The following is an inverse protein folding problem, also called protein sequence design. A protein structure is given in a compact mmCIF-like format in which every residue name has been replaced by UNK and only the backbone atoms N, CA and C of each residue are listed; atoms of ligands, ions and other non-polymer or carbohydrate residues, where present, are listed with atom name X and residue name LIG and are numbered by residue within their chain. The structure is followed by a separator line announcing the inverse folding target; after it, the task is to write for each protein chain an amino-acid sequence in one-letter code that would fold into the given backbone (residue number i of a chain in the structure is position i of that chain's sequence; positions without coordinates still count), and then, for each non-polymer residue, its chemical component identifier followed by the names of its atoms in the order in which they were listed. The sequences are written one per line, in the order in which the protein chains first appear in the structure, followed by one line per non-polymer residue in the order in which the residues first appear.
data_IF_967747805116
#
_entry.id   IF_967747805116
#
_cell.length_a   1.000
_cell.length_b   1.000
_cell.length_c   1.000
_cell.angle_alpha   90.00
_cell.angle_beta   90.00
_cell.angle_gamma   90.00
#
_symmetry.space_group_name_H-M   'P 1'
#
loop_
_entity.id
_entity.type
_entity.pdbx_description
1 polymer ?
#
# COMPACT_ATOMS: atom_id res chain seq x y z
N UNK A 1 23.67 -1.47 -0.64
CA UNK A 1 23.19 -1.79 -1.46
C UNK A 1 22.03 -0.90 -0.98
N UNK A 2 21.15 0.30 -1.86
CA UNK A 2 19.78 0.63 -1.53
C UNK A 2 18.79 0.29 -2.22
N UNK A 3 17.44 0.53 -1.53
CA UNK A 3 16.37 -0.35 -2.11
C UNK A 3 16.01 0.28 -4.03
N UNK A 4 16.45 1.39 -4.08
CA UNK A 4 16.41 2.24 -4.92
C UNK A 4 17.48 1.59 -6.35
N UNK A 5 18.93 1.10 -5.87
CA UNK A 5 19.83 0.58 -6.76
C UNK A 5 19.33 -1.00 -6.67
N UNK A 6 18.83 -1.79 -6.33
CA UNK A 6 18.19 -2.85 -6.65
C UNK A 6 17.07 -3.69 -7.15
N UNK A 7 16.30 -2.66 -7.03
CA UNK A 7 14.74 -2.08 -8.17
C UNK A 7 15.18 -1.24 -9.68
N UNK A 8 16.34 -0.86 -9.53
CA UNK A 8 16.58 -0.11 -10.88
C UNK A 8 15.80 0.91 -10.95
N UNK A 9 15.44 1.43 -10.05
CA UNK A 9 14.75 2.70 -9.81
C UNK A 9 15.81 3.88 -9.84
N UNK A 10 15.39 4.64 -10.93
CA UNK A 10 16.09 5.78 -10.74
C UNK A 10 15.58 7.22 -9.72
N UNK A 11 16.36 7.57 -8.87
CA UNK A 11 16.16 8.57 -7.67
C UNK A 11 16.90 9.68 -8.25
N UNK A 12 16.60 11.00 -8.28
CA UNK A 12 17.11 12.07 -7.72
C UNK A 12 18.32 12.39 -6.96
N UNK A 13 19.11 13.06 -6.18
CA UNK A 13 19.93 13.22 -5.02
C UNK A 13 18.97 13.60 -4.02
N UNK A 14 18.58 12.68 -3.28
CA UNK A 14 18.00 12.68 -2.01
C UNK A 14 18.44 11.90 -0.25
N UNK A 15 17.79 12.05 0.29
CA UNK A 15 17.96 11.33 1.75
C UNK A 15 16.87 11.65 2.14
N UNK A 16 16.57 9.96 2.85
CA UNK A 16 15.89 9.70 3.95
C UNK A 16 17.00 10.30 5.31
N UNK A 17 15.95 11.36 5.76
CA UNK A 17 16.03 11.76 7.14
C UNK A 17 15.07 11.76 8.58
N UNK A 18 14.92 11.60 9.52
CA UNK A 18 13.94 11.82 10.13
C UNK A 18 13.82 13.28 10.74
N UNK A 19 12.80 13.66 10.81
CA UNK A 19 12.28 15.09 10.66
C UNK A 19 12.09 15.48 12.20
N UNK A 20 13.05 16.40 12.48
CA UNK A 20 13.23 16.93 13.62
C UNK A 20 12.14 17.20 14.99
N UNK A 21 11.31 17.82 13.89
CA UNK A 21 9.84 17.69 14.84
C UNK A 21 9.00 16.93 15.28
N UNK A 22 8.93 15.62 14.59
CA UNK A 22 7.90 14.62 14.70
C UNK A 22 8.68 13.48 14.96
N UNK A 23 10.05 13.31 14.51
CA UNK A 23 10.52 11.85 14.33
C UNK A 23 10.49 11.09 12.79
N UNK A 24 9.19 11.44 12.33
CA UNK A 24 8.93 11.24 11.38
C UNK A 24 9.81 10.87 10.02
N UNK A 25 10.52 9.52 9.26
CA UNK A 25 11.23 9.77 8.43
C UNK A 25 10.55 10.03 7.14
N UNK A 26 11.61 11.21 6.50
CA UNK A 26 10.71 11.85 5.37
C UNK A 26 12.18 11.50 4.12
N UNK A 27 11.89 12.11 3.10
CA UNK A 27 12.97 12.24 1.79
C UNK A 27 13.12 13.83 1.90
N UNK A 28 14.74 14.27 1.81
CA UNK A 28 14.93 15.34 1.82
C UNK A 28 15.98 15.95 0.36
N UNK A 29 15.82 17.10 0.13
CA UNK A 29 16.68 16.81 -1.60
C UNK A 29 18.00 17.16 -1.11
N UNK A 30 18.67 17.32 -1.17
CA UNK A 30 20.24 17.19 -1.52
C UNK A 30 21.09 18.11 -2.29
N UNK A 31 19.77 18.86 -3.70
CA UNK A 31 20.29 19.49 -4.61
C UNK A 31 18.29 20.34 -4.54
N UNK A 32 19.12 21.83 -5.29
CA UNK A 32 17.74 22.66 -5.89
C UNK A 32 17.46 21.35 -7.30
N UNK A 33 16.36 21.21 -7.09
CA UNK A 33 15.37 21.09 -8.37
C UNK A 33 14.45 21.48 -8.85
N UNK A 34 14.91 22.32 -10.27
CA UNK A 34 13.07 23.16 -11.24
C UNK A 34 12.12 22.64 -11.42
N UNK A 35 10.93 23.17 -11.14
CA UNK A 35 9.70 22.85 -11.49
C UNK A 35 9.76 21.80 -13.03
N UNK A 36 9.23 20.87 -13.13
CA UNK A 36 9.37 19.58 -13.88
C UNK A 36 10.31 18.77 -13.84
N UNK A 37 11.27 18.56 -12.85
CA UNK A 37 12.37 17.91 -13.08
C UNK A 37 11.52 16.19 -12.42
N UNK A 38 12.11 15.80 -13.47
CA UNK A 38 12.09 14.40 -12.98
C UNK A 38 12.87 14.09 -11.81
N UNK A 39 12.13 13.55 -10.61
CA UNK A 39 12.86 12.83 -9.11
C UNK A 39 12.68 11.52 -9.02
N UNK A 40 11.78 11.09 -9.50
CA UNK A 40 11.96 9.47 -9.34
C UNK A 40 11.50 8.47 -10.26
N UNK A 41 12.07 7.82 -10.93
CA UNK A 41 11.01 6.62 -11.94
C UNK A 41 11.41 5.00 -11.08
N UNK A 42 10.12 5.08 -11.33
CA UNK A 42 10.30 2.98 -10.40
C UNK A 42 9.05 2.42 -11.55
N UNK A 43 10.30 1.24 -11.92
CA UNK A 43 9.76 0.45 -12.86
C UNK A 43 8.47 -0.51 -12.51
N UNK A 44 7.51 -0.47 -13.33
CA UNK A 44 6.08 -0.96 -12.87
C UNK A 44 5.88 -2.82 -12.40
N UNK A 45 7.36 -3.40 -13.04
CA UNK A 45 7.60 -4.82 -12.50
C UNK A 45 7.80 -5.21 -11.14
N UNK A 46 8.12 -4.19 -10.58
CA UNK A 46 7.87 -3.55 -8.71
C UNK A 46 6.99 -2.80 -8.06
N UNK A 47 5.84 -2.83 -8.56
CA UNK A 47 4.67 -1.98 -8.03
C UNK A 47 3.37 -2.98 -8.06
N UNK A 48 2.82 -2.53 -7.59
CA UNK A 48 0.96 -3.30 -6.80
C UNK A 48 0.32 -2.45 -7.96
N UNK A 49 -1.20 -3.26 -8.43
CA UNK A 49 -2.34 -2.59 -8.37
C UNK A 49 -3.66 -3.01 -7.84
N UNK A 50 -3.71 -2.19 -6.80
CA UNK A 50 -5.01 -3.40 -6.08
C UNK A 50 -6.16 -3.09 -6.68
N UNK A 51 -6.36 -1.94 -6.94
CA UNK A 51 -8.09 -1.80 -7.69
C UNK A 51 -7.81 -1.61 -9.28
N UNK A 52 -6.67 -2.13 -9.88
CA UNK A 52 -6.70 -2.32 -11.60
C UNK A 52 -7.56 -2.95 -12.26
N UNK A 53 -8.11 -4.25 -11.48
CA UNK A 53 -9.84 -4.98 -12.26
C UNK A 53 -10.05 -5.88 -11.06
N UNK A 54 -11.50 -5.59 -11.34
CA UNK A 54 -12.72 -6.51 -10.51
C UNK A 54 -12.36 -8.00 -11.16
N UNK A 55 -11.95 -8.11 -12.70
CA UNK A 55 -11.58 -9.60 -12.81
C UNK A 55 -10.48 -9.88 -12.43
N UNK A 56 -10.53 -11.56 -11.68
CA UNK A 56 -9.33 -11.94 -10.97
C UNK A 56 -8.56 -12.23 -11.70
N UNK A 57 -8.38 -12.69 -13.07
CA UNK A 57 -7.52 -13.04 -13.79
C UNK A 57 -6.62 -11.82 -14.52
N UNK A 58 -7.14 -10.61 -14.75
CA UNK A 58 -6.93 -9.84 -15.43
C UNK A 58 -6.02 -9.04 -14.01
N UNK A 59 -6.36 -8.68 -12.64
CA UNK A 59 -5.51 -8.33 -11.91
C UNK A 59 -3.93 -9.18 -11.04
N UNK A 60 -4.30 -10.52 -11.28
CA UNK A 60 -3.33 -11.31 -11.28
C UNK A 60 -2.36 -10.78 -12.69
N UNK A 61 -2.59 -10.41 -13.44
CA UNK A 61 -1.93 -10.27 -14.82
C UNK A 61 -1.34 -9.36 -14.71
N UNK A 62 -1.97 -7.96 -14.10
CA UNK A 62 -1.20 -6.74 -13.08
C UNK A 62 -0.11 -6.84 -12.41
N UNK A 63 -0.45 -8.01 -11.48
CA UNK A 63 0.33 -7.49 -10.22
C UNK A 63 1.24 -9.09 -10.24
N UNK A 64 1.43 -9.82 -11.69
CA UNK A 64 2.36 -10.85 -11.88
C UNK A 64 3.80 -10.82 -11.47
N UNK A 65 4.61 -9.51 -12.11
CA UNK A 65 5.84 -8.77 -11.64
C UNK A 65 6.07 -8.15 -10.69
N UNK A 66 5.83 -8.61 -9.20
CA UNK A 66 5.94 -8.27 -8.11
C UNK A 66 7.30 -8.31 -7.14
N UNK A 67 7.29 -7.07 -6.49
CA UNK A 67 8.72 -6.79 -5.54
C UNK A 67 8.95 -8.26 -4.29
N UNK A 68 7.60 -9.05 -4.08
CA UNK A 68 7.86 -10.46 -2.92
C UNK A 68 7.27 -11.02 -4.44
N UNK A 69 8.49 -12.30 -4.16
CA UNK A 69 7.92 -13.53 -5.33
C UNK A 69 6.91 -14.45 -5.15
N UNK A 70 6.39 -14.12 -3.51
CA UNK A 70 5.45 -15.11 -3.11
C UNK A 70 4.21 -14.34 -3.05
N UNK A 71 3.57 -13.28 -3.30
CA UNK A 71 2.57 -12.22 -3.85
C UNK A 71 1.71 -13.04 -4.82
N UNK A 72 2.46 -13.28 -5.70
CA UNK A 72 1.62 -14.23 -6.65
C UNK A 72 0.84 -15.59 -6.01
N UNK A 73 1.28 -16.25 -5.46
CA UNK A 73 0.59 -17.50 -4.63
C UNK A 73 -0.53 -16.85 -4.04
N UNK A 74 -0.22 -16.06 -3.06
CA UNK A 74 -1.15 -15.38 -1.84
C UNK A 74 -2.40 -15.09 -2.74
N UNK A 75 -2.39 -13.94 -3.95
CA UNK A 75 -2.56 -13.18 -4.90
C UNK A 75 -3.60 -14.63 -5.61
N UNK A 76 -3.19 -15.93 -5.75
CA UNK A 76 -3.92 -16.36 -5.96
C UNK A 76 -5.10 -17.00 -5.32
N UNK A 77 -4.78 -17.43 -3.62
CA UNK A 77 -5.47 -18.21 -2.77
C UNK A 77 -6.46 -16.88 -2.34
N UNK A 78 -5.90 -15.86 -2.63
CA UNK A 78 -6.84 -14.50 -1.49
C UNK A 78 -7.88 -13.93 -2.99
N UNK A 79 -7.37 -14.56 -3.94
CA UNK A 79 -8.83 -13.86 -5.01
C UNK A 79 -9.99 -14.79 -5.26
N UNK A 80 -11.28 -13.93 -5.60
CA UNK A 80 -12.72 -14.16 -5.28
C UNK A 80 -12.86 -15.37 -5.92
N UNK A 81 -11.89 -16.39 -7.39
CA UNK A 81 -12.15 -17.11 -7.95
C UNK A 81 -11.29 -18.26 -7.62
N UNK A 82 -10.70 -18.25 -6.35
CA UNK A 82 -10.19 -19.49 -5.63
C UNK A 82 -11.15 -20.63 -5.18
N UNK A 83 -10.80 -22.22 -5.59
CA UNK A 83 -11.42 -22.97 -5.61
C UNK A 83 -12.12 -23.53 -4.13
N UNK A 84 -11.13 -23.17 -3.19
CA UNK A 84 -11.22 -23.65 -1.35
C UNK A 84 -12.27 -22.38 -1.10
N UNK A 85 -13.25 -22.59 -0.09
CA UNK A 85 -13.84 -21.57 1.06
C UNK A 85 -13.17 -20.34 0.97
N UNK A 86 -13.55 -19.07 0.01
CA UNK A 86 -12.57 -18.52 -0.18
C UNK A 86 -12.44 -17.38 1.11
N UNK A 87 -11.55 -16.36 1.50
CA UNK A 87 -10.75 -15.98 2.66
C UNK A 87 -12.09 -14.57 2.42
N UNK A 88 -12.39 -14.35 3.88
CA UNK A 88 -13.25 -12.66 4.01
C UNK A 88 -12.41 -12.34 4.14
N UNK A 89 -12.12 -11.12 2.74
CA UNK A 89 -11.01 -10.47 3.02
C UNK A 89 -11.84 -8.94 3.69
N UNK A 90 -12.84 -9.21 4.01
CA UNK A 90 -14.20 -7.96 4.83
C UNK A 90 -14.75 -8.67 5.89
N UNK A 91 -14.72 -7.40 7.14
CA UNK A 91 -14.57 -7.72 8.41
C UNK A 91 -15.73 -5.97 8.22
N UNK A 92 -17.41 -6.15 8.84
CA UNK A 92 -18.08 -5.55 9.43
C UNK A 92 -18.46 -5.41 10.76
N UNK A 93 -18.21 -4.06 11.70
CA UNK A 93 -18.61 -4.02 13.05
C UNK A 93 -19.71 -2.67 12.97
N UNK A 94 -20.57 -3.23 14.07
CA UNK A 94 -21.90 -2.76 14.30
C UNK A 94 -21.20 -1.45 15.32
N UNK A 95 -21.27 -0.07 15.34
CA UNK A 95 -21.12 0.90 16.18
C UNK A 95 -21.98 1.01 17.21
N UNK A 96 -21.95 1.44 18.40
CA UNK A 96 -23.04 2.15 19.52
C UNK A 96 -23.90 3.06 18.71
N UNK A 97 -23.91 3.50 17.77
CA UNK A 97 -24.71 4.41 16.88
C UNK A 97 -25.68 3.62 15.92
N UNK A 98 -25.50 2.25 16.17
CA UNK A 98 -26.07 1.21 14.51
C UNK A 98 -25.72 1.53 13.67
N UNK A 99 -24.29 2.11 13.67
CA UNK A 99 -23.56 2.58 12.35
C UNK A 99 -22.99 1.19 11.65
N UNK A 100 -22.96 0.21 10.79
CA UNK A 100 -21.98 -0.63 10.36
C UNK A 100 -20.60 0.18 9.46
N UNK A 101 -19.83 -0.41 10.19
CA UNK A 101 -18.44 0.42 9.73
C UNK A 101 -17.99 -1.01 9.00
N UNK A 102 -17.58 -1.31 7.70
CA UNK A 102 -17.07 -2.30 6.57
C UNK A 102 -16.09 -1.76 6.36
N UNK A 103 -15.24 -2.67 6.44
CA UNK A 103 -13.65 -2.85 6.04
C UNK A 103 -13.42 -3.86 5.07
N UNK A 104 -12.79 -3.45 3.81
CA UNK A 104 -12.68 -4.26 2.61
C UNK A 104 -11.14 -4.37 2.29
N UNK A 105 -10.17 -5.61 2.51
CA UNK A 105 -8.73 -5.70 1.47
C UNK A 105 -9.12 -5.85 0.57
N UNK A 106 -8.34 -5.23 -0.91
CA UNK A 106 -8.23 -5.93 -1.68
C UNK A 106 -7.60 -7.48 -1.94
N UNK A 107 -7.83 -8.34 -2.90
CA UNK A 107 -6.67 -9.41 -3.04
C UNK A 107 -5.47 -8.91 -2.76
N UNK A 108 -4.90 -8.06 -3.33
CA UNK A 108 -3.49 -7.47 -3.87
C UNK A 108 -2.94 -7.11 -2.38
N UNK A 109 -3.67 -6.34 -1.28
CA UNK A 109 -3.27 -5.99 -0.09
C UNK A 109 -3.36 -6.64 0.91
N UNK A 110 -3.91 -7.71 0.61
CA UNK A 110 -4.18 -8.69 1.66
C UNK A 110 -2.97 -10.09 1.31
N UNK A 111 -2.69 -10.24 -0.09
CA UNK A 111 -1.37 -10.75 -0.83
C UNK A 111 -0.16 -10.37 -0.43
N UNK A 112 0.02 -8.96 -0.35
CA UNK A 112 1.21 -8.07 0.13
C UNK A 112 1.60 -8.07 1.93
N UNK A 113 0.76 -7.58 2.40
CA UNK A 113 0.13 -8.18 4.04
C UNK A 113 1.32 -9.52 4.39
N UNK A 114 0.46 -10.30 3.92
CA UNK A 114 0.80 -11.63 3.95
C UNK A 114 2.60 -11.76 3.62
N UNK A 115 2.88 -11.79 2.53
CA UNK A 115 3.61 -11.23 1.88
C UNK A 115 5.10 -10.73 3.24
N UNK A 116 4.75 -9.34 3.78
CA UNK A 116 5.51 -8.36 4.55
C UNK A 116 5.34 -9.45 6.21
N UNK A 117 4.16 -10.27 6.08
CA UNK A 117 4.17 -10.38 7.51
C UNK A 117 4.98 -11.95 7.48
N UNK A 118 4.98 -12.92 6.77
CA UNK A 118 5.65 -14.03 6.67
C UNK A 118 7.22 -13.36 6.88
N UNK A 119 7.77 -12.71 5.64
CA UNK A 119 8.88 -12.61 5.70
C UNK A 119 9.52 -11.95 7.07
N UNK A 120 9.02 -11.24 7.42
CA UNK A 120 9.31 -10.73 8.67
C UNK A 120 9.47 -11.61 9.84
N UNK A 121 8.18 -12.63 9.96
CA UNK A 121 8.06 -13.34 11.63
C UNK A 121 9.15 -14.44 11.04
N UNK A 122 9.63 -15.32 9.54
CA UNK A 122 10.55 -16.33 9.74
C UNK A 122 11.93 -15.33 9.90
N UNK A 123 12.30 -13.96 9.62
CA UNK A 123 13.38 -13.49 9.95
C UNK A 123 13.81 -13.01 11.18
N UNK A 124 12.82 -12.69 11.90
CA UNK A 124 12.78 -11.47 12.91
C UNK A 124 12.21 -12.80 14.62
N UNK A 125 11.50 -13.31 13.98
CA UNK A 125 10.88 -14.30 15.40
C UNK A 125 11.66 -15.61 15.34
N UNK A 126 11.57 -16.40 13.91
CA UNK A 126 11.93 -17.38 14.02
C UNK A 126 13.43 -17.62 13.95
N UNK A 127 14.25 -16.36 13.50
CA UNK A 127 15.48 -15.98 13.21
C UNK A 127 15.90 -17.46 12.75
N UNK A 128 15.89 -17.50 11.63
CA UNK A 128 16.49 -18.56 10.27
C UNK A 128 18.18 -18.12 10.18
N UNK A 129 19.31 -18.34 10.95
CA UNK A 129 20.43 -18.20 10.58
C UNK A 129 20.96 -19.48 10.25
N UNK A 130 21.73 -19.75 8.96
CA UNK A 130 22.41 -20.17 8.55
C UNK A 130 23.48 -20.84 8.98
N UNK A 131 24.13 -21.84 9.29
CA UNK A 131 25.22 -22.00 10.68
C UNK A 131 26.52 -21.78 8.94
N UNK A 132 26.38 -21.32 8.10
CA UNK A 132 27.48 -21.18 7.06
C UNK A 132 27.04 -19.60 6.39
N UNK A 133 25.94 -19.12 6.50
CA UNK A 133 25.66 -17.82 6.14
C UNK A 133 25.29 -18.14 4.38
N UNK A 134 25.18 -19.27 3.41
CA UNK A 134 24.99 -19.33 1.95
C UNK A 134 24.44 -20.53 1.94
N UNK A 135 23.24 -21.21 2.67
CA UNK A 135 22.08 -22.02 2.58
C UNK A 135 20.58 -21.49 1.77
N UNK A 136 20.24 -21.78 1.33
CA UNK A 136 18.58 -22.06 1.15
C UNK A 136 18.18 -22.13 2.30
N UNK A 137 17.05 -21.01 3.05
CA UNK A 137 16.32 -21.09 3.93
C UNK A 137 15.16 -22.46 3.72
N UNK A 138 15.12 -23.37 4.44
CA UNK A 138 14.69 -24.72 4.05
C UNK A 138 13.29 -24.66 4.20
N UNK A 139 12.66 -23.86 5.05
CA UNK A 139 11.44 -22.96 5.45
C UNK A 139 11.40 -21.47 5.23
N UNK A 140 9.88 -20.94 4.86
CA UNK A 140 9.58 -20.01 4.72
C UNK A 140 10.18 -19.12 3.21
N UNK A 141 9.53 -17.95 3.24
CA UNK A 141 9.73 -16.96 1.60
C UNK A 141 11.16 -17.16 1.42
N UNK A 142 11.35 -17.42 0.11
CA UNK A 142 13.00 -17.51 -0.55
C UNK A 142 13.41 -16.46 -0.48
N UNK A 143 14.61 -16.14 -0.37
CA UNK A 143 15.54 -15.06 -0.54
C UNK A 143 15.61 -14.46 -1.43
N UNK A 144 15.28 -13.19 -1.45
CA UNK A 144 15.17 -12.03 -2.62
C UNK A 144 15.55 -11.01 -2.13
N UNK A 145 16.24 -10.34 -2.54
CA UNK A 145 17.63 -9.06 -1.86
C UNK A 145 16.28 -7.82 -2.21
N UNK A 146 15.73 -7.29 -3.20
CA UNK A 146 14.66 -6.24 -3.56
C UNK A 146 13.62 -6.36 -2.24
N UNK A 147 12.88 -7.40 -2.30
CA UNK A 147 11.71 -7.62 -1.05
C UNK A 147 12.42 -7.63 0.49
N UNK A 148 13.18 -8.10 0.28
CA UNK A 148 14.12 -7.59 1.89
C UNK A 148 14.28 -6.41 2.34
N UNK A 149 14.81 -5.37 1.24
CA UNK A 149 15.64 -4.11 1.44
C UNK A 149 14.40 -3.52 1.89
N UNK A 150 13.19 -3.82 1.06
CA UNK A 150 11.74 -2.96 0.93
C UNK A 150 11.39 -3.65 2.49
N UNK A 151 11.29 -4.47 3.28
CA UNK A 151 11.15 -5.10 4.58
C UNK A 151 11.58 -4.32 5.66
N UNK A 152 13.05 -3.76 5.30
CA UNK A 152 13.76 -3.15 6.29
C UNK A 152 13.07 -1.99 5.88
N UNK A 153 12.90 -1.42 4.72
CA UNK A 153 12.74 0.20 5.15
C UNK A 153 11.09 0.32 5.29
N UNK A 154 10.53 -0.41 5.60
CA UNK A 154 8.66 -0.21 6.77
C UNK A 154 8.60 -0.69 7.75
N UNK A 155 8.43 0.46 9.03
CA UNK A 155 8.19 0.31 9.96
C UNK A 155 7.77 -0.61 11.05
N UNK A 156 7.89 -1.86 10.71
CA UNK A 156 7.29 -3.00 11.26
C UNK A 156 7.46 -3.13 12.47
N UNK A 157 8.89 -3.28 12.97
CA UNK A 157 10.08 -3.58 14.27
C UNK A 157 8.68 -2.20 15.25
N UNK A 158 8.78 -0.76 14.72
CA UNK A 158 8.42 0.06 15.61
C UNK A 158 7.02 -0.21 15.70
N UNK A 159 5.90 -0.90 14.84
CA UNK A 159 4.59 -1.10 14.82
C UNK A 159 4.17 -2.43 15.80
N UNK A 160 5.14 -3.35 15.87
CA UNK A 160 5.29 -4.29 17.37
C UNK A 160 5.60 -4.22 18.40
N UNK A 161 6.87 -3.28 18.28
CA UNK A 161 7.12 -2.67 19.91
C UNK A 161 6.42 -1.82 20.74
N UNK A 162 6.05 -0.60 19.74
CA UNK A 162 5.33 0.25 20.61
C UNK A 162 3.63 0.09 20.61
N UNK A 163 3.18 -1.18 20.04
CA UNK A 163 1.85 -1.29 20.05
C UNK A 163 1.70 -0.26 18.52
N UNK A 164 -0.02 -0.71 17.53
CA UNK A 164 -0.43 -0.26 16.93
C UNK A 164 -0.73 1.38 17.56
N UNK A 165 -0.02 2.45 18.16
CA UNK A 165 -0.78 3.66 18.11
C UNK A 165 -1.24 3.87 17.54
N UNK A 166 -2.34 4.42 17.76
CA UNK A 166 -4.03 4.65 16.99
C UNK A 166 -3.54 5.21 15.42
N UNK A 167 -4.03 4.72 14.96
CA UNK A 167 -3.88 5.24 13.25
C UNK A 167 -3.59 6.64 12.90
N UNK A 168 -2.98 7.11 12.72
CA UNK A 168 -3.16 9.10 12.76
C UNK A 168 -4.43 9.98 12.36
N UNK A 169 -5.21 9.22 13.42
CA UNK A 169 -7.23 9.86 13.95
C UNK A 169 -6.80 10.26 14.98
N UNK A 170 -6.82 11.75 15.36
CA UNK A 170 -6.92 12.57 16.10
C UNK A 170 -8.82 12.55 16.23
N UNK A 171 -9.67 12.80 14.61
CA UNK A 171 -10.74 13.16 14.29
C UNK A 171 -11.78 11.97 14.23
N UNK A 172 -11.21 10.56 14.16
CA UNK A 172 -12.41 9.67 13.53
C UNK A 172 -13.18 8.98 14.85
N UNK A 173 -14.49 9.17 14.90
CA UNK A 173 -15.14 8.55 16.12
C UNK A 173 -15.28 7.35 16.42
N UNK A 174 -15.10 6.67 15.47
CA UNK A 174 -15.22 5.35 14.97
C UNK A 174 -13.86 4.40 14.99
N UNK A 175 -12.62 5.12 15.78
CA UNK A 175 -11.46 4.52 15.78
C UNK A 175 -11.09 2.99 16.18
N UNK A 176 -11.82 3.11 17.07
CA UNK A 176 -11.95 1.14 17.83
C UNK A 176 -12.63 0.14 16.75
N UNK A 177 -13.49 0.61 16.58
CA UNK A 177 -14.62 -0.32 15.63
C UNK A 177 -13.74 -0.41 13.78
N UNK A 178 -12.79 0.29 13.76
CA UNK A 178 -11.87 0.14 12.89
C UNK A 178 -10.79 -0.67 12.92
N UNK A 179 -9.96 -0.76 13.96
CA UNK A 179 -8.85 -1.78 14.48
C UNK A 179 -9.70 -3.20 14.62
N UNK A 180 -11.05 -3.54 15.19
CA UNK A 180 -11.39 -4.92 15.09
C UNK A 180 -11.66 -5.33 14.01
N UNK A 181 -12.51 -4.15 12.99
CA UNK A 181 -12.04 -5.24 11.55
C UNK A 181 -10.90 -5.35 10.90
N UNK A 182 -9.74 -4.82 11.43
CA UNK A 182 -8.43 -5.05 10.60
C UNK A 182 -7.89 -6.28 11.75
N UNK A 183 -7.89 -6.81 12.71
CA UNK A 183 -8.23 -7.96 13.91
C UNK A 183 -8.57 -8.87 12.95
N UNK A 184 -10.00 -8.93 12.97
CA UNK A 184 -10.67 -9.88 12.36
C UNK A 184 -10.24 -10.15 10.91
N UNK A 185 -9.82 -9.34 10.09
CA UNK A 185 -9.43 -9.48 8.85
C UNK A 185 -8.06 -10.45 8.70
N UNK A 186 -6.89 -9.69 10.07
CA UNK A 186 -5.94 -10.64 9.85
C UNK A 186 -5.99 -11.62 10.96
N UNK A 187 -7.19 -12.14 11.47
CA UNK A 187 -7.35 -13.69 11.36
C UNK A 187 -7.70 -14.86 10.57
N UNK A 188 -8.59 -14.08 9.64
CA UNK A 188 -8.87 -14.80 8.62
C UNK A 188 -7.92 -14.73 7.39
N UNK A 189 -7.24 -14.44 7.27
CA UNK A 189 -5.68 -14.31 6.71
C UNK A 189 -4.68 -15.17 7.62
N UNK A 190 -4.70 -15.71 9.00
CA UNK A 190 -4.24 -16.52 9.99
C UNK A 190 -4.30 -17.87 9.52
N UNK A 191 -5.73 -17.75 9.49
CA UNK A 191 -6.21 -19.56 9.26
C UNK A 191 -5.96 -19.89 7.84
N UNK A 192 -5.97 -18.97 6.89
CA UNK A 192 -5.66 -19.09 5.71
C UNK A 192 -4.34 -19.44 5.69
N UNK A 193 -3.50 -18.89 5.95
CA UNK A 193 -2.00 -19.49 6.41
C UNK A 193 -1.91 -21.03 6.99
N UNK A 194 -2.43 -20.66 8.12
CA UNK A 194 -2.18 -21.97 8.76
C UNK A 194 -2.89 -23.09 7.74
N UNK A 195 -3.66 -23.33 7.23
CA UNK A 195 -4.41 -24.01 6.26
C UNK A 195 -3.66 -24.50 5.44
N UNK A 196 -2.78 -23.22 4.60
CA UNK A 196 -1.97 -23.56 3.53
C UNK A 196 -0.16 -23.88 3.29
N UNK A 197 -0.24 -23.75 4.96
CA UNK A 197 1.16 -24.25 5.63
C UNK A 197 2.01 -25.40 5.28
N UNK A 198 2.65 -26.13 4.67
CA UNK A 198 3.48 -27.24 4.97
C UNK A 198 3.39 -27.90 6.24
N UNK A 199 3.59 -28.81 6.48
CA UNK A 199 3.80 -29.48 8.34
C UNK A 199 4.70 -29.02 8.88
N UNK A 200 5.90 -29.03 8.15
CA UNK A 200 6.99 -28.45 9.07
C UNK A 200 7.00 -26.78 9.04
N UNK A 201 6.33 -25.66 8.36
CA UNK A 201 5.82 -24.85 8.48
C UNK A 201 5.00 -24.18 9.52
N UNK A 202 4.09 -25.22 9.67
CA UNK A 202 2.94 -25.09 10.60
C UNK A 202 3.24 -25.56 11.92
N UNK A 203 4.23 -25.90 12.44
CA UNK A 203 5.07 -26.19 13.59
C UNK A 203 5.56 -25.12 14.40
N UNK A 204 5.89 -24.32 13.35
CA UNK A 204 6.84 -22.84 13.84
C UNK A 204 5.37 -21.77 13.80
N UNK A 205 4.65 -21.91 13.00
CA UNK A 205 3.46 -20.81 13.25
C UNK A 205 2.82 -21.16 14.78
N UNK A 206 2.71 -22.36 14.72
CA UNK A 206 1.69 -22.95 15.76
C UNK A 206 2.55 -22.67 17.31
N UNK A 207 3.74 -22.95 16.64
CA UNK A 207 4.85 -22.34 18.37
C UNK A 207 4.96 -20.91 18.77
N UNK A 208 5.01 -19.92 18.07
CA UNK A 208 4.29 -18.70 18.11
C UNK A 208 3.41 -17.64 17.36
N UNK A 209 2.21 -18.60 18.01
CA UNK A 209 0.90 -17.91 17.19
C UNK A 209 0.68 -16.30 17.91
N UNK A 210 1.33 -15.74 18.88
CA UNK A 210 1.10 -14.57 19.33
C UNK A 210 2.24 -13.64 18.67
N UNK A 211 3.22 -14.03 17.96
CA UNK A 211 4.01 -13.21 17.09
C UNK A 211 3.68 -12.70 15.73
N UNK A 212 2.77 -14.48 15.16
CA UNK A 212 2.29 -14.41 13.86
C UNK A 212 1.11 -13.35 13.97
N UNK A 213 0.18 -13.49 14.45
CA UNK A 213 -0.87 -12.31 14.38
C UNK A 213 -0.25 -10.72 14.58
N UNK A 214 0.81 -10.77 15.68
CA UNK A 214 1.37 -9.05 15.64
C UNK A 214 1.80 -8.90 14.61
N UNK A 215 2.29 -9.58 13.07
CA UNK A 215 2.95 -9.44 12.34
C UNK A 215 2.00 -9.43 11.50
N UNK A 216 0.98 -10.15 11.23
CA UNK A 216 -0.02 -9.64 10.80
C UNK A 216 -0.88 -8.85 10.07
N UNK A 217 -0.87 -8.20 11.86
CA UNK A 217 -1.68 -6.88 12.36
C UNK A 217 -1.17 -5.80 12.00
N UNK A 218 0.60 -5.67 11.97
CA UNK A 218 1.45 -4.53 11.85
C UNK A 218 1.53 -4.57 10.05
N UNK A 219 1.76 -5.55 9.47
CA UNK A 219 1.66 -5.94 7.82
C UNK A 219 0.76 -5.34 7.59
N UNK A 220 -1.12 -5.53 7.65
CA UNK A 220 -1.76 -4.97 7.25
C UNK A 220 -1.97 -2.89 7.21
N UNK A 221 -1.50 -2.53 8.07
CA UNK A 221 -1.48 -1.19 8.66
C UNK A 221 -0.20 -0.61 7.78
N UNK A 222 0.75 -1.45 8.27
CA UNK A 222 2.10 -0.81 7.05
C UNK A 222 1.55 -0.58 5.50
N UNK A 223 0.92 -1.73 5.26
CA UNK A 223 0.63 -2.17 3.60
C UNK A 223 -0.51 -1.01 3.41
N UNK A 224 -1.61 -0.74 4.25
CA UNK A 224 -2.69 0.13 3.62
C UNK A 224 -2.32 1.64 3.90
N UNK A 225 -0.65 1.78 4.93
CA UNK A 225 -0.71 3.20 4.80
C UNK A 225 0.15 3.64 3.50
N UNK A 226 0.44 3.26 2.97
CA UNK A 226 1.04 3.00 1.33
C UNK A 226 0.34 2.91 0.16
N UNK A 227 -0.79 3.16 0.48
CA UNK A 227 -1.71 2.94 -0.96
C UNK A 227 -1.82 4.38 -1.59
N UNK A 228 -0.95 4.42 -2.74
CA UNK A 228 -1.23 5.50 -3.44
C UNK A 228 -2.07 5.63 -4.91
N UNK A 229 -2.83 6.81 -4.56
CA UNK A 229 -3.94 7.62 -5.71
C UNK A 229 -3.14 7.85 -6.44
N UNK A 230 -2.92 7.59 -7.79
CA UNK A 230 -2.24 8.33 -8.97
C UNK A 230 -3.10 8.16 -10.31
N UNK A 231 -2.63 9.27 -11.10
CA UNK A 231 -3.18 9.50 -12.74
C UNK A 231 -2.04 8.57 -13.51
N UNK A 232 -2.94 8.00 -14.61
CA UNK A 232 -2.46 7.22 -15.23
C UNK A 232 -2.52 7.00 -16.81
N UNK A 233 -1.57 7.67 -17.77
CA UNK A 233 -0.98 7.87 -18.39
C UNK A 233 -0.90 6.87 -19.92
N UNK A 234 -2.23 6.56 -20.58
CA UNK A 234 -1.68 5.63 -21.31
C UNK A 234 -0.95 5.98 -22.52
N UNK A 235 -0.69 7.18 -23.20
CA UNK A 235 -0.05 7.56 -24.76
C UNK A 235 -0.27 8.10 -24.92
N UNK A 236 -1.39 7.52 -25.82
CA UNK A 236 -2.61 8.21 -27.31
C UNK A 236 -3.92 8.94 -26.51
N UNK A 237 -4.51 8.56 -25.38
CA UNK A 237 -5.97 9.32 -24.99
C UNK A 237 -5.42 10.08 -24.42
N UNK A 238 -6.41 11.46 -24.89
CA UNK A 238 -6.37 12.73 -24.33
C UNK A 238 -7.25 12.91 -23.21
N UNK A 239 -7.90 11.77 -22.36
CA UNK A 239 -8.63 11.36 -21.51
C UNK A 239 -7.15 11.01 -20.56
N UNK A 240 -6.11 11.63 -19.87
CA UNK A 240 -5.37 11.34 -19.18
C UNK A 240 -6.15 11.11 -17.52
N UNK A 241 -6.85 11.07 -17.26
CA UNK A 241 -8.31 10.56 -16.27
C UNK A 241 -8.44 9.45 -15.54
N UNK A 242 -7.51 8.59 -15.94
CA UNK A 242 -7.47 7.20 -15.16
C UNK A 242 -6.90 7.09 -14.03
N UNK A 243 -7.19 7.65 -12.80
CA UNK A 243 -6.97 7.03 -11.97
C UNK A 243 -6.78 5.83 -11.09
N UNK A 244 -5.70 5.70 -10.72
CA UNK A 244 -5.63 4.08 -9.80
C UNK A 244 -4.69 4.10 -8.74
N UNK A 245 -5.42 3.23 -7.94
CA UNK A 245 -4.31 3.00 -6.21
C UNK A 245 -3.09 2.26 -7.03
N UNK A 246 -2.21 2.59 -6.25
CA UNK A 246 -0.87 1.96 -6.82
C UNK A 246 0.05 1.75 -5.24
N UNK A 247 0.82 0.64 -5.13
CA UNK A 247 1.70 0.98 -4.22
C UNK A 247 3.23 0.77 -5.13
N UNK A 248 4.00 1.73 -4.15
CA UNK A 248 5.06 1.61 -5.55
C UNK A 248 6.45 2.40 -4.90
N UNK A 249 6.95 0.81 -4.83
CA UNK A 249 8.59 0.79 -3.80
C UNK A 249 9.08 2.06 -3.77
N UNK A 250 9.98 3.00 -2.83
CA UNK A 250 10.49 4.29 -2.75
C UNK A 250 9.85 5.78 -2.99
N UNK A 251 8.70 5.31 -4.01
CA UNK A 251 7.64 6.73 -3.75
C UNK A 251 6.95 6.59 -2.89
N UNK A 252 6.38 5.60 -1.85
CA UNK A 252 5.84 5.40 -0.78
C UNK A 252 6.17 5.60 0.26
N UNK A 253 7.30 6.35 0.47
CA UNK A 253 8.65 7.11 1.35
C UNK A 253 8.50 8.64 1.33
N UNK A 254 7.23 9.21 0.17
CA UNK A 254 7.04 10.41 0.37
C UNK A 254 6.25 11.16 1.25
N UNK A 255 6.22 11.95 2.14
CA UNK A 255 5.19 12.03 3.11
C UNK A 255 3.93 12.52 2.23
N UNK A 256 3.20 13.13 3.20
CA UNK A 256 1.50 13.49 2.29
C UNK A 256 1.78 15.11 3.20
N UNK A 257 1.89 16.41 1.91
CA UNK A 257 1.75 17.54 2.30
C UNK A 257 0.16 17.86 1.14
N UNK A 258 -0.56 18.33 2.10
CA UNK A 258 -1.65 18.89 1.69
C UNK A 258 -2.05 20.27 1.29
N UNK A 259 -1.27 21.18 1.88
CA UNK A 259 -1.08 22.84 0.57
C UNK A 259 0.27 22.78 1.28
N UNK A 260 0.53 22.84 -0.67
CA UNK A 260 1.99 23.09 -0.65
C UNK A 260 2.89 21.87 -1.21
N UNK A 261 2.08 20.84 -1.24
CA UNK A 261 2.78 19.72 -1.62
C UNK A 261 3.94 19.58 -2.94
N UNK A 262 4.75 19.46 -2.98
CA UNK A 262 5.99 19.89 -4.16
C UNK A 262 6.33 18.71 -5.16
N UNK A 263 5.41 17.19 -4.91
CA UNK A 263 5.93 16.60 -5.90
C UNK A 263 4.85 15.84 -6.51
N UNK A 264 4.37 15.71 -7.50
CA UNK A 264 3.30 14.97 -8.28
C UNK A 264 4.10 13.54 -9.05
N UNK A 265 2.68 12.34 -8.47
CA UNK A 265 3.21 11.09 -9.10
C UNK A 265 2.47 10.54 -10.03
N UNK A 266 2.79 9.67 -11.10
CA UNK A 266 2.11 9.15 -11.79
C UNK A 266 2.45 7.97 -12.51
N UNK A 267 1.02 6.71 -13.10
CA UNK A 267 1.60 6.05 -13.76
C UNK A 267 1.74 6.17 -15.29
N UNK A 268 2.83 5.67 -15.73
CA UNK A 268 2.59 5.79 -17.37
C UNK A 268 2.85 5.00 -17.64
N UNK A 269 2.03 4.18 -18.45
CA UNK A 269 2.02 2.64 -19.37
C UNK A 269 3.25 2.58 -20.67
N UNK A 270 3.38 3.92 -21.20
CA UNK A 270 4.48 3.87 -22.28
C UNK A 270 5.84 3.56 -22.20
N UNK A 271 6.23 4.47 -20.32
CA UNK A 271 7.49 4.16 -20.09
C UNK A 271 7.43 2.72 -19.39
N UNK A 272 6.32 2.02 -18.71
CA UNK A 272 6.67 0.92 -17.75
C UNK A 272 6.77 1.48 -16.21
N UNK A 273 6.75 2.75 -16.04
CA UNK A 273 6.98 3.38 -14.64
C UNK A 273 6.16 4.00 -13.91
N UNK A 274 6.29 4.08 -12.56
CA UNK A 274 5.70 5.56 -11.68
C UNK A 274 6.59 5.87 -11.81
N UNK A 275 6.52 7.37 -12.28
CA UNK A 275 7.18 8.70 -12.35
C UNK A 275 7.05 9.59 -11.61
N UNK A 276 7.64 10.31 -10.20
CA UNK A 276 7.63 11.48 -9.90
C UNK A 276 8.20 12.62 -10.32
N UNK A 277 7.66 13.72 -10.47
CA UNK A 277 8.16 14.99 -10.76
C UNK A 277 7.54 16.30 -9.75
N UNK A 278 8.65 16.93 -9.69
CA UNK A 278 8.38 18.36 -9.08
C UNK A 278 7.60 19.54 -9.66
N UNK A 279 6.71 19.77 -9.21
CA UNK A 279 5.27 20.69 -9.45
C UNK A 279 5.47 21.77 -9.53
N UNK A 280 6.62 22.19 -8.44
CA UNK A 280 7.39 23.81 -8.53
C UNK A 280 8.81 23.90 -8.08
N UNK A 281 9.84 24.59 -7.73
CA UNK A 281 10.65 24.86 -7.36
C UNK A 281 11.18 23.98 -6.02
N UNK A 282 12.16 23.14 -5.40
CA UNK A 282 12.03 22.91 -4.00
C UNK A 282 13.86 23.15 -3.88
N UNK A 283 13.86 23.63 -2.65
CA UNK A 283 15.34 24.14 -2.33
C UNK A 283 16.34 22.89 -1.72
N UNK A 284 17.02 23.07 -1.46
CA UNK A 284 18.18 22.20 -0.76
C UNK A 284 18.02 22.10 1.11
N UNK A 285 17.49 20.76 1.44
CA UNK A 285 17.41 20.55 2.62
C UNK A 285 15.71 20.86 2.72
N UNK A 286 14.72 20.84 1.68
CA UNK A 286 13.49 20.51 1.50
C UNK A 286 12.88 19.12 1.68
N UNK A 287 11.74 19.31 1.96
CA UNK A 287 11.16 17.74 2.15
C UNK A 287 10.17 17.27 1.26
N UNK A 288 10.53 16.45 0.06
CA UNK A 288 9.34 16.30 -1.04
C UNK A 288 8.33 15.56 -0.34
N UNK A 289 7.25 15.92 -0.90
CA UNK A 289 5.56 15.55 -0.37
C UNK A 289 5.23 15.32 -1.37
N UNK A 290 3.84 14.62 -1.29
CA UNK A 290 3.36 14.18 -2.20
C UNK A 290 1.66 14.73 -2.14
N UNK A 291 0.24 14.91 -2.94
CA UNK A 291 -0.98 14.80 -2.10
C UNK A 291 -1.30 13.65 -2.36
N UNK A 292 -1.75 12.91 -1.16
CA UNK A 292 -2.19 11.43 -1.30
C UNK A 292 -3.37 11.84 -1.32
N UNK A 293 -4.22 12.98 -1.64
CA UNK A 293 -5.50 12.42 -2.17
C UNK A 293 -5.58 12.27 -3.89
N UNK A 294 -4.47 12.32 -4.42
CA UNK A 294 -3.73 12.35 -5.81
C UNK A 294 -4.92 13.83 -6.85
N UNK A 295 -5.09 13.83 -7.91
CA UNK A 295 -5.37 15.36 -8.75
C UNK A 295 -6.93 14.74 -8.04
N UNK A 296 -7.11 15.76 -7.77
CA UNK A 296 -8.36 15.93 -7.46
C UNK A 296 -9.48 16.68 -8.79
N UNK A 297 -10.01 15.70 -9.49
CA UNK A 297 -10.79 16.27 -10.65
C UNK A 297 -11.34 17.79 -10.33
N UNK A 298 -10.91 18.82 -10.76
CA UNK A 298 -11.38 20.49 -10.85
C UNK A 298 -11.63 20.49 -12.04
N UNK A 299 -13.06 20.13 -11.92
CA UNK A 299 -13.64 20.14 -13.66
C UNK A 299 -14.04 21.35 -13.38
N UNK A 300 -12.73 22.48 -14.13
CA UNK A 300 -13.25 23.57 -14.99
C UNK A 300 -14.31 24.38 -15.42
N UNK A 301 -15.54 25.26 -15.09
CA UNK A 301 -16.24 25.73 -15.71
C UNK A 301 -17.25 25.96 -16.08
N UNK A 302 -18.59 27.05 -15.44
CA UNK A 302 -19.13 27.72 -15.88
C UNK A 302 -20.24 27.57 -16.59
N UNK A 303 -21.17 28.06 -16.65
CA UNK A 303 -22.70 28.10 -17.58
C UNK A 303 -23.10 26.89 -18.32
N UNK A 304 -24.43 26.30 -17.44
CA UNK A 304 -26.09 26.67 -18.28
C UNK A 304 -26.82 26.73 -17.47
N UNK A 305 -27.98 27.60 -17.47
CA UNK A 305 -29.28 27.24 -17.13
C UNK A 305 -30.06 26.58 -17.99
N UNK A 306 -31.46 26.19 -17.62
CA UNK A 306 -32.29 25.53 -18.11
C UNK A 306 -33.21 24.33 -18.01
N UNK A 307 -33.62 23.99 -16.97
CA UNK A 307 -35.39 22.74 -16.92
C UNK A 307 -34.68 21.87 -17.74
N UNK A 308 -34.97 20.61 -17.04
CA UNK A 308 -35.68 18.92 -17.91
C UNK A 308 -35.01 18.16 -17.22
N UNK A 309 -35.85 17.30 -17.03
CA UNK A 309 -36.00 16.19 -16.10
C UNK A 309 -35.25 14.98 -17.34
N UNK A 310 -34.06 14.28 -16.86
CA UNK A 310 -34.08 12.48 -17.01
C UNK A 310 -33.22 12.17 -16.24
N UNK A 311 -33.48 10.79 -15.46
CA UNK A 311 -32.71 10.28 -14.53
C UNK A 311 -31.70 9.63 -15.23
N UNK A 312 -30.51 9.97 -14.82
CA UNK A 312 -29.21 8.80 -14.65
C UNK A 312 -28.07 9.43 -12.94
N UNK A 313 -28.20 8.45 -12.46
CA UNK A 313 -27.24 8.54 -11.04
C UNK A 313 -26.01 9.72 -11.00
N UNK A 314 -26.52 10.68 -10.65
CA UNK A 314 -25.14 11.32 -10.51
C UNK A 314 -25.20 11.75 -8.60
N UNK A 315 -24.84 10.58 -8.24
CA UNK A 315 -24.70 10.65 -6.65
C UNK A 315 -23.30 9.90 -6.02
N UNK A 316 -22.02 10.48 -6.44
CA UNK A 316 -20.69 9.50 -6.10
C UNK A 316 -19.63 11.16 -6.25
N UNK A 317 -19.79 12.33 -5.58
CA UNK A 317 -19.29 13.43 -5.40
C UNK A 317 -18.76 14.20 -4.42
N UNK A 318 -19.03 13.61 -3.51
CA UNK A 318 -18.99 14.17 -2.00
C UNK A 318 -18.45 13.18 -0.63
N UNK A 319 -17.85 12.46 -0.91
CA UNK A 319 -16.82 11.81 0.27
C UNK A 319 -15.36 12.37 0.27
N UNK A 320 -15.02 12.55 1.11
CA UNK A 320 -13.55 12.78 1.84
C UNK A 320 -12.71 11.92 2.16
N UNK A 321 -12.54 11.36 0.22
CA UNK A 321 -11.79 9.54 0.11
C UNK A 321 -10.91 9.49 0.81
N UNK A 322 -10.07 10.16 1.78
CA UNK A 322 -8.28 10.22 2.10
C UNK A 322 -8.58 8.98 2.87
N UNK A 323 -9.83 8.73 3.94
CA UNK A 323 -10.53 8.16 4.74
C UNK A 323 -10.16 6.54 3.67
N UNK A 324 -10.07 6.49 2.79
CA UNK A 324 -10.36 5.26 2.32
C UNK A 324 -8.55 4.17 2.54
N UNK A 325 -7.66 5.53 2.80
CA UNK A 325 -6.44 4.91 3.04
C UNK A 325 -6.39 4.26 4.64
N UNK A 326 -7.70 4.55 5.18
CA UNK A 326 -7.84 4.68 7.04
C UNK A 326 -8.93 4.29 7.44
N UNK A 327 -9.73 3.40 6.56
CA UNK A 327 -10.54 2.32 6.85
C UNK A 327 -12.03 2.42 6.50
N UNK A 328 -12.33 3.72 5.29
CA UNK A 328 -13.23 3.97 5.10
C UNK A 328 -14.26 3.55 3.57
N UNK A 329 -14.84 3.52 3.69
CA UNK A 329 -15.97 3.85 2.17
C UNK A 329 -17.37 4.11 2.47
N UNK A 330 -17.56 5.04 2.20
CA UNK A 330 -18.85 6.38 2.78
C UNK A 330 -20.18 5.48 2.32
N UNK A 331 -20.11 4.74 1.16
CA UNK A 331 -21.20 4.51 0.58
C UNK A 331 -21.73 2.70 1.80
N UNK A 332 -22.90 2.98 2.64
CA UNK A 332 -24.14 2.71 3.18
C UNK A 332 -24.40 3.53 4.01
N UNK A 333 -25.09 4.29 4.22
CA UNK A 333 -25.62 4.71 5.16
C UNK A 333 -27.41 4.91 4.71
#
# INVERSE_FOLDING_TARGET
MTLARSLRAWTAPMAQVNRPRDGIRGMIAKRRFHRGDLLMDVPLRYCYFPHASRNPRRLRRWNRSALFPEAQLWLLRLSSDASDAGVSLSASVSTEDNKVVTLTLSPVEASLAVSVALRYFWRKVVLLKNREGAGRPALGPSNFHPADLYLQSIPMEEHILYGLERPYFSDVEDEANVHSNIEQIAWNLRDCILTCAPQEEYAFYDAHPSDLDATLLAAIYVVRARLLRMATIFGDERSSDRVTSVIAPVVDFLNHGSAGHNCAACVTIPKRAVVVRAVRDIGVGEELTLDYRGPVQQRRGGFQNYRGTSGCEEAEEREDWWESRYLFSANDA
#
